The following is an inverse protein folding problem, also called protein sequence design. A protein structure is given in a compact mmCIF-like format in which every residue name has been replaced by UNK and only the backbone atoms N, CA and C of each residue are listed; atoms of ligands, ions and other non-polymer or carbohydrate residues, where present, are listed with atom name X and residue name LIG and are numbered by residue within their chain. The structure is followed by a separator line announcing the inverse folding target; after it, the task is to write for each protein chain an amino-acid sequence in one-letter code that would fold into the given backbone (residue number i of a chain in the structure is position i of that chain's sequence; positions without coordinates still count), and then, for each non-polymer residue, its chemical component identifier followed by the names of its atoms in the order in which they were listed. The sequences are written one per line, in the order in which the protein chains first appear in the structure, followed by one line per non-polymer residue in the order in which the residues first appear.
data_IF_783111250944
#
_entry.id   IF_783111250944
#
_cell.length_a   1.000
_cell.length_b   1.000
_cell.length_c   1.000
_cell.angle_alpha   90.00
_cell.angle_beta   90.00
_cell.angle_gamma   90.00
#
_symmetry.space_group_name_H-M   'P 1'
#
loop_
_entity.id
_entity.type
_entity.pdbx_description
1 polymer ?
#
# COMPACT_ATOMS: atom_id res chain seq x y z
N UNK A 1 55.53 17.71 -18.98
CA UNK A 1 56.06 16.23 -18.46
C UNK A 1 55.45 15.93 -17.27
N UNK A 2 54.83 17.33 -16.83
CA UNK A 2 54.03 16.48 -15.31
C UNK A 2 52.17 16.18 -15.46
N UNK A 3 51.89 16.80 -16.32
CA UNK A 3 50.50 16.78 -16.16
C UNK A 3 49.92 15.63 -17.34
N UNK A 4 50.99 15.01 -18.16
CA UNK A 4 50.34 13.64 -18.25
C UNK A 4 50.66 12.37 -17.69
N UNK A 5 51.60 12.92 -16.95
CA UNK A 5 52.16 11.26 -15.90
C UNK A 5 50.91 11.56 -14.86
N UNK A 6 50.24 12.51 -14.20
CA UNK A 6 49.16 12.84 -13.52
C UNK A 6 48.20 12.24 -14.03
N UNK A 7 47.66 12.81 -15.51
CA UNK A 7 46.60 12.12 -15.86
C UNK A 7 46.57 10.55 -16.26
N UNK A 8 48.09 9.90 -17.06
CA UNK A 8 47.85 8.88 -16.49
C UNK A 8 47.83 7.55 -15.53
N UNK A 9 48.55 8.20 -14.07
CA UNK A 9 48.14 7.53 -12.65
C UNK A 9 46.93 7.76 -11.98
N UNK A 10 45.94 8.90 -12.65
CA UNK A 10 44.40 8.92 -12.72
C UNK A 10 43.66 8.19 -13.02
N UNK A 11 44.11 8.08 -14.69
CA UNK A 11 43.57 7.03 -15.91
C UNK A 11 43.92 5.27 -15.23
N UNK A 12 44.82 5.05 -14.50
CA UNK A 12 45.08 3.80 -13.75
C UNK A 12 44.18 3.53 -12.66
N UNK A 13 44.76 4.49 -11.44
CA UNK A 13 43.77 3.96 -10.57
C UNK A 13 42.16 4.24 -11.04
N UNK A 14 41.74 4.99 -11.85
CA UNK A 14 40.40 4.76 -12.28
C UNK A 14 39.76 3.48 -12.69
N UNK A 15 40.81 3.39 -13.58
CA UNK A 15 40.99 1.95 -14.53
C UNK A 15 41.14 0.15 -13.09
N UNK A 16 41.75 0.60 -12.07
CA UNK A 16 41.94 -0.40 -10.94
C UNK A 16 40.64 -0.29 -9.89
N UNK A 17 40.30 1.04 -9.78
CA UNK A 17 39.08 0.73 -9.16
C UNK A 17 37.60 0.39 -10.17
N UNK A 18 37.52 0.29 -11.10
CA UNK A 18 36.65 -0.37 -12.10
C UNK A 18 36.72 -1.69 -11.70
N UNK A 19 37.72 -2.77 -12.00
CA UNK A 19 38.06 -3.89 -11.71
C UNK A 19 37.59 -4.45 -10.36
N UNK A 20 38.10 -3.62 -9.26
CA UNK A 20 37.92 -4.08 -8.02
C UNK A 20 36.34 -3.90 -8.19
N UNK A 21 35.31 -3.08 -8.51
CA UNK A 21 33.97 -3.08 -8.61
C UNK A 21 33.23 -4.13 -8.92
N UNK A 22 33.95 -4.41 -10.27
CA UNK A 22 33.12 -5.63 -10.99
C UNK A 22 33.36 -7.08 -10.23
N UNK A 23 34.84 -7.31 -9.60
CA UNK A 23 35.02 -8.28 -8.99
C UNK A 23 34.52 -8.97 -7.49
N UNK A 24 33.67 -7.59 -6.90
CA UNK A 24 33.03 -7.30 -5.58
C UNK A 24 31.84 -7.82 -5.94
N UNK A 25 31.37 -7.54 -7.18
CA UNK A 25 30.01 -7.19 -7.65
C UNK A 25 29.76 -9.31 -8.19
N UNK A 26 30.84 -9.46 -8.49
CA UNK A 26 30.48 -10.86 -9.60
C UNK A 26 30.59 -11.89 -8.03
N UNK A 27 31.58 -11.23 -7.20
CA UNK A 27 31.44 -11.98 -5.27
C UNK A 27 30.39 -12.19 -5.36
N UNK A 28 29.36 -10.93 -4.84
CA UNK A 28 28.87 -10.96 -4.21
C UNK A 28 27.06 -11.52 -4.82
N UNK A 29 27.60 -11.59 -6.51
CA UNK A 29 26.60 -12.48 -7.57
C UNK A 29 26.38 -13.88 -7.19
N UNK A 30 27.85 -14.41 -7.06
CA UNK A 30 28.20 -15.77 -6.70
C UNK A 30 27.63 -16.01 -5.36
N UNK A 31 28.11 -15.37 -4.03
CA UNK A 31 27.51 -16.26 -3.03
C UNK A 31 25.92 -15.71 -2.77
N UNK A 32 25.60 -15.06 -2.94
CA UNK A 32 24.04 -14.32 -2.95
C UNK A 32 23.06 -15.18 -4.49
N UNK A 33 23.52 -15.47 -5.51
CA UNK A 33 22.57 -15.94 -6.81
C UNK A 33 22.79 -17.22 -7.25
N UNK A 34 24.25 -18.03 -6.41
CA UNK A 34 24.38 -19.14 -7.10
C UNK A 34 23.51 -20.70 -6.42
N UNK A 35 23.02 -21.49 -7.38
CA UNK A 35 22.28 -22.17 -6.73
C UNK A 35 21.96 -22.78 -5.92
N UNK A 36 23.17 -23.32 -5.59
CA UNK A 36 23.98 -24.08 -4.81
C UNK A 36 25.10 -23.31 -3.37
N UNK A 37 24.07 -21.92 -3.24
CA UNK A 37 24.74 -21.27 -2.09
C UNK A 37 24.96 -21.48 -0.54
N UNK A 38 23.67 -22.30 -0.55
CA UNK A 38 23.61 -23.02 1.08
C UNK A 38 24.72 -23.80 1.07
N UNK A 39 25.54 -24.86 0.06
CA UNK A 39 26.75 -25.43 0.40
C UNK A 39 28.42 -24.44 0.58
N UNK A 40 28.04 -22.99 0.56
CA UNK A 40 29.06 -21.98 0.75
C UNK A 40 28.73 -21.63 2.20
N UNK A 41 30.00 -21.54 2.84
CA UNK A 41 30.01 -20.25 3.45
C UNK A 41 30.21 -18.60 3.02
N UNK A 42 28.83 -18.20 3.16
CA UNK A 42 28.45 -16.85 2.73
C UNK A 42 29.25 -16.00 3.74
N UNK A 43 30.05 -15.28 3.13
CA UNK A 43 30.96 -14.28 3.39
C UNK A 43 29.86 -12.99 4.11
N UNK A 44 29.29 -12.89 3.02
CA UNK A 44 27.63 -11.48 2.97
C UNK A 44 26.90 -11.90 4.52
N UNK A 45 26.84 -13.20 5.03
CA UNK A 45 26.01 -13.33 6.47
C UNK A 45 26.32 -13.18 7.26
N UNK A 46 27.12 -12.47 7.65
CA UNK A 46 27.91 -11.98 8.88
C UNK A 46 28.13 -10.50 8.57
N UNK A 47 27.13 -10.00 9.91
CA UNK A 47 26.40 -8.51 10.01
C UNK A 47 27.34 -7.73 9.87
N UNK A 48 28.65 -7.93 8.69
CA UNK A 48 29.69 -7.16 8.64
C UNK A 48 29.84 -6.62 7.36
N UNK A 49 29.79 -5.18 6.89
CA UNK A 49 29.95 -4.31 5.43
C UNK A 49 31.58 -4.89 5.01
N UNK A 50 31.39 -5.12 4.07
CA UNK A 50 33.22 -5.54 3.62
C UNK A 50 33.76 -4.42 3.66
N UNK A 51 33.11 -3.47 3.71
CA UNK A 51 33.59 -2.10 4.35
C UNK A 51 34.97 -2.06 5.48
N UNK A 52 34.58 -2.89 5.95
CA UNK A 52 35.34 -3.69 7.69
C UNK A 52 36.53 -4.18 7.55
N UNK A 53 36.53 -4.63 6.38
CA UNK A 53 37.86 -5.26 6.00
C UNK A 53 39.31 -4.39 5.83
N UNK A 54 40.11 -4.34 6.79
CA UNK A 54 40.88 -3.14 6.61
C UNK A 54 41.80 -2.84 5.08
N UNK A 55 42.06 -3.49 4.86
CA UNK A 55 42.67 -3.93 3.76
C UNK A 55 42.16 -3.05 2.62
N UNK A 56 40.78 -3.05 2.65
CA UNK A 56 39.47 -2.21 1.38
C UNK A 56 39.13 -0.96 2.23
N UNK A 57 39.50 -0.64 3.14
CA UNK A 57 38.44 0.18 3.84
C UNK A 57 39.04 1.39 3.29
N UNK A 58 40.00 2.02 2.65
CA UNK A 58 40.15 3.20 2.23
C UNK A 58 39.39 3.33 0.54
N UNK A 59 39.48 2.07 0.13
CA UNK A 59 39.15 2.11 -1.49
C UNK A 59 37.49 2.22 -0.91
N UNK A 60 36.40 1.31 -0.04
CA UNK A 60 35.74 0.69 0.07
C UNK A 60 34.28 1.76 0.67
N UNK A 61 35.22 2.79 1.67
CA UNK A 61 34.62 3.99 2.40
C UNK A 61 34.33 5.21 1.83
N UNK A 62 34.76 5.48 0.53
CA UNK A 62 34.36 6.34 -0.40
C UNK A 62 32.73 6.25 -0.94
N UNK A 63 32.09 7.57 -0.21
CA UNK A 63 30.29 7.85 -0.44
C UNK A 63 29.99 7.31 -1.51
N UNK A 64 30.89 7.76 -2.49
CA UNK A 64 30.54 7.54 -3.43
C UNK A 64 30.55 6.11 -4.46
N UNK A 65 31.06 5.19 -3.66
CA UNK A 65 31.28 3.85 -3.88
C UNK A 65 30.22 2.90 -2.97
N UNK A 66 29.54 3.44 -1.86
CA UNK A 66 28.80 2.91 -1.41
C UNK A 66 27.87 3.46 -1.77
N UNK A 67 27.39 4.51 -2.34
CA UNK A 67 25.98 4.44 -3.27
C UNK A 67 25.71 3.90 -4.55
N UNK A 68 27.01 3.58 -5.04
CA UNK A 68 26.70 2.79 -6.31
C UNK A 68 26.53 1.45 -5.88
N UNK A 69 27.60 0.58 -4.81
CA UNK A 69 26.75 -0.56 -4.49
C UNK A 69 25.68 -0.84 -3.93
N UNK A 70 25.12 0.49 -3.20
CA UNK A 70 23.76 0.55 -2.92
C UNK A 70 22.67 0.31 -4.38
N UNK A 71 23.06 1.64 -4.79
CA UNK A 71 22.45 1.11 -6.32
C UNK A 71 22.52 0.16 -6.69
N UNK A 72 23.54 -1.01 -7.08
CA UNK A 72 23.47 -1.98 -7.93
C UNK A 72 22.33 -3.03 -7.04
N UNK A 73 22.88 -2.53 -5.43
CA UNK A 73 21.76 -4.18 -4.64
C UNK A 73 20.26 -3.69 -5.03
N UNK A 74 19.67 -2.45 -4.88
CA UNK A 74 18.28 -2.42 -5.18
C UNK A 74 17.89 -2.62 -6.40
N UNK A 75 18.47 -2.65 -7.41
CA UNK A 75 18.23 -2.52 -8.79
C UNK A 75 18.08 -4.24 -9.06
N UNK A 76 18.02 -5.19 -7.84
CA UNK A 76 18.30 -6.57 -7.41
C UNK A 76 17.54 -7.06 -6.17
N UNK A 77 16.64 -5.67 -6.12
CA UNK A 77 15.57 -6.10 -5.00
C UNK A 77 16.29 -6.45 -3.08
N UNK A 78 17.63 -6.27 -3.49
CA UNK A 78 18.59 -6.70 -2.08
C UNK A 78 17.98 -5.26 -1.28
N UNK A 79 17.31 -4.80 -0.73
CA UNK A 79 16.79 -3.85 0.17
C UNK A 79 17.15 -3.49 1.46
N UNK A 80 17.44 -4.76 2.06
CA UNK A 80 18.30 -4.75 3.45
C UNK A 80 19.48 -4.78 3.21
N UNK A 81 20.33 -5.04 2.48
CA UNK A 81 21.68 -5.11 1.67
C UNK A 81 21.86 -3.47 1.69
N UNK A 82 21.25 -3.25 0.62
CA UNK A 82 21.37 -1.55 0.05
C UNK A 82 21.12 -0.59 1.38
N UNK A 83 19.96 -0.51 2.07
CA UNK A 83 19.86 0.23 3.57
C UNK A 83 21.50 0.63 4.22
N UNK A 84 22.82 -1.06 4.70
CA UNK A 84 23.32 -0.73 5.17
C UNK A 84 24.47 -0.04 4.90
N UNK A 85 24.77 0.16 3.34
CA UNK A 85 25.28 0.72 2.08
C UNK A 85 24.83 1.94 2.18
N UNK A 86 23.89 2.55 2.17
CA UNK A 86 23.28 3.87 2.19
C UNK A 86 23.57 4.70 3.68
N UNK A 87 23.29 4.08 4.54
CA UNK A 87 23.14 4.58 5.82
C UNK A 87 24.65 4.80 6.44
N UNK A 88 25.67 3.56 5.81
CA UNK A 88 27.08 4.18 6.12
C UNK A 88 27.47 5.24 5.33
N UNK A 89 27.08 5.29 3.89
CA UNK A 89 27.34 6.73 3.43
C UNK A 89 26.84 8.22 3.72
N UNK A 90 25.48 8.05 4.60
CA UNK A 90 25.41 9.07 5.07
C UNK A 90 25.88 9.27 5.83
N UNK A 91 26.78 8.62 6.64
CA UNK A 91 27.58 9.11 8.50
C UNK A 91 29.09 9.93 7.96
N UNK A 92 28.86 9.81 6.14
CA UNK A 92 30.24 9.91 5.70
C UNK A 92 30.35 11.74 4.89
N UNK A 93 28.90 11.68 4.06
CA UNK A 93 28.74 13.30 4.11
C UNK A 93 27.19 13.51 4.02
N UNK A 94 27.28 15.05 3.77
CA UNK A 94 25.42 15.31 3.52
C UNK A 94 24.43 14.90 2.77
N UNK A 95 23.59 14.39 3.13
CA UNK A 95 22.59 13.65 2.85
C UNK A 95 21.89 14.84 1.59
N UNK A 96 21.89 14.07 0.48
CA UNK A 96 20.92 14.95 -0.45
C UNK A 96 19.25 13.82 -0.46
N UNK A 97 18.64 14.78 -1.93
CA UNK A 97 17.28 13.70 -1.68
C UNK A 97 17.37 13.03 -2.87
N UNK A 98 18.11 12.66 -3.07
CA UNK A 98 18.13 11.08 -3.98
C UNK A 98 18.20 9.88 -3.04
N UNK A 99 19.57 10.27 -2.49
CA UNK A 99 20.40 9.75 -1.72
C UNK A 99 19.26 8.99 -0.68
N UNK A 100 18.23 10.18 0.15
CA UNK A 100 17.33 10.03 1.43
C UNK A 100 16.27 9.34 0.87
N UNK A 101 15.72 9.47 -0.64
CA UNK A 101 14.67 8.95 -1.25
C UNK A 101 14.82 7.45 -1.48
N UNK A 102 16.00 6.85 -1.79
CA UNK A 102 16.54 5.60 -2.06
C UNK A 102 16.52 5.27 -0.36
N UNK A 103 17.20 5.34 0.24
CA UNK A 103 17.09 4.54 1.92
C UNK A 103 16.06 4.65 1.91
N UNK A 104 14.63 5.78 2.37
CA UNK A 104 13.34 5.31 2.34
C UNK A 104 12.64 4.51 1.52
N UNK A 105 12.81 4.37 -0.33
CA UNK A 105 12.30 3.25 -0.97
C UNK A 105 12.66 1.25 -0.07
N UNK A 106 13.96 1.59 0.10
CA UNK A 106 14.69 0.25 0.39
C UNK A 106 13.93 0.05 1.63
N UNK A 107 13.40 0.95 2.65
CA UNK A 107 12.74 0.91 3.93
C UNK A 107 11.47 0.32 3.61
N UNK A 108 10.66 1.03 3.19
CA UNK A 108 9.33 0.58 2.15
C UNK A 108 9.07 -0.58 1.91
N UNK A 109 9.95 -1.26 1.15
CA UNK A 109 10.10 -2.24 0.45
C UNK A 109 10.49 -3.55 1.88
N UNK A 110 11.60 -3.37 2.51
CA UNK A 110 11.47 -4.40 4.18
C UNK A 110 10.36 -4.18 5.09
N UNK A 111 9.13 -3.62 4.52
CA UNK A 111 8.33 -3.81 5.70
C UNK A 111 8.44 -2.79 7.00
N UNK A 112 9.12 -1.52 6.98
CA UNK A 112 9.61 -0.51 7.85
C UNK A 112 9.00 0.91 7.40
N UNK A 113 7.42 0.54 7.13
CA UNK A 113 7.28 2.35 6.71
C UNK A 113 7.79 3.43 7.12
N UNK A 114 7.77 3.04 8.88
CA UNK A 114 7.68 4.08 9.63
C UNK A 114 8.70 5.08 9.59
N UNK A 115 10.24 4.04 9.07
CA UNK A 115 11.96 4.43 9.00
C UNK A 115 11.35 5.36 7.40
N UNK A 116 10.53 4.80 6.81
CA UNK A 116 10.79 5.00 5.26
C UNK A 116 10.03 6.95 5.22
N UNK A 117 9.32 6.98 6.05
CA UNK A 117 9.00 8.40 6.20
C UNK A 117 9.43 9.13 7.11
N UNK A 118 10.46 8.49 7.73
CA UNK A 118 11.44 10.08 8.54
C UNK A 118 12.60 10.04 7.19
N UNK A 119 12.96 9.30 6.47
CA UNK A 119 13.48 9.64 5.30
C UNK A 119 12.94 10.30 4.33
N UNK A 120 11.68 9.70 3.82
CA UNK A 120 11.16 10.67 3.26
C UNK A 120 10.67 11.89 3.29
N UNK A 121 10.41 12.50 4.64
CA UNK A 121 9.98 13.80 5.09
C UNK A 121 11.78 14.77 4.82
N UNK A 122 12.53 13.95 5.28
CA UNK A 122 13.67 14.39 5.18
C UNK A 122 14.04 15.03 3.85
N UNK A 123 13.75 14.17 2.50
CA UNK A 123 14.22 14.48 1.66
C UNK A 123 13.05 15.37 0.84
N UNK A 124 11.97 15.15 1.35
CA UNK A 124 10.78 16.52 0.96
C UNK A 124 11.35 18.28 1.51
N UNK A 125 12.22 18.40 2.71
CA UNK A 125 12.91 19.41 2.97
C UNK A 125 14.03 19.80 2.14
N UNK A 126 14.63 18.90 1.24
CA UNK A 126 15.60 19.10 1.02
C UNK A 126 15.09 19.26 -1.04
N UNK A 127 13.82 19.02 -1.02
CA UNK A 127 13.23 19.13 -2.73
C UNK A 127 11.58 19.07 -2.10
N UNK A 128 11.27 20.72 -1.94
CA UNK A 128 9.68 20.18 -1.35
C UNK A 128 9.25 20.13 -2.92
N UNK A 129 7.61 19.88 -2.64
CA UNK A 129 6.83 19.43 -4.03
C UNK A 129 6.91 18.88 -4.85
N UNK A 130 7.65 17.55 -3.93
CA UNK A 130 8.23 16.37 -5.33
C UNK A 130 6.93 15.28 -5.26
N UNK A 131 6.56 15.60 -6.51
CA UNK A 131 5.13 14.48 -6.55
C UNK A 131 5.50 12.87 -5.78
N UNK A 132 6.79 12.60 -6.49
CA UNK A 132 7.23 11.01 -6.25
C UNK A 132 7.32 10.92 -4.54
N UNK A 133 7.65 11.75 -3.98
CA UNK A 133 8.04 11.44 -2.85
C UNK A 133 6.54 11.57 -2.07
N UNK A 134 5.93 12.68 -2.22
CA UNK A 134 4.51 12.27 -1.53
C UNK A 134 3.60 11.36 -2.22
N UNK A 135 3.73 10.80 -3.23
CA UNK A 135 2.85 9.37 -3.65
C UNK A 135 3.75 8.36 -2.69
N UNK A 136 4.58 8.23 -2.22
CA UNK A 136 5.45 7.34 -1.25
C UNK A 136 5.31 7.47 -0.03
N UNK A 137 5.09 8.72 0.68
CA UNK A 137 4.38 9.23 1.58
C UNK A 137 2.98 8.69 1.85
N UNK A 138 2.06 9.00 1.02
CA UNK A 138 0.83 8.50 1.53
C UNK A 138 0.82 7.60 1.68
N UNK A 139 1.10 6.48 0.66
CA UNK A 139 1.27 4.82 0.89
C UNK A 139 1.55 4.44 1.77
N UNK A 140 3.24 5.08 3.15
CA UNK A 140 3.42 4.52 3.81
C UNK A 140 2.90 5.35 5.32
N UNK A 141 2.50 6.03 4.78
CA UNK A 141 0.98 6.02 6.06
C UNK A 141 -0.30 5.53 6.16
N UNK A 142 -1.02 5.22 4.80
CA UNK A 142 -1.67 4.15 4.71
C UNK A 142 -1.73 2.98 5.52
N UNK A 143 -0.53 2.70 5.10
CA UNK A 143 -0.11 1.19 5.90
C UNK A 143 0.29 1.17 6.98
N UNK A 144 0.19 2.15 8.10
CA UNK A 144 0.23 2.45 9.06
C UNK A 144 -0.84 3.38 9.70
N UNK A 145 -2.26 2.95 8.57
CA UNK A 145 -3.21 3.46 9.05
C UNK A 145 -3.41 5.38 9.78
N UNK A 146 -2.37 6.10 9.53
CA UNK A 146 -1.91 7.24 9.49
C UNK A 146 -3.16 8.16 8.38
N UNK A 147 -4.52 8.16 8.54
CA UNK A 147 -5.24 8.51 7.73
C UNK A 147 -5.04 10.06 7.63
N UNK A 148 -4.78 10.72 8.62
CA UNK A 148 -4.87 12.22 8.33
C UNK A 148 -3.88 12.46 7.74
N UNK A 149 -2.51 12.02 7.78
CA UNK A 149 -1.11 12.38 7.27
C UNK A 149 -0.97 11.78 5.82
N UNK A 150 -2.29 11.04 5.43
CA UNK A 150 -2.35 10.13 3.81
C UNK A 150 -3.27 11.29 3.54
N UNK A 151 -4.31 11.70 4.30
CA UNK A 151 -4.90 12.93 3.31
C UNK A 151 -4.39 14.22 2.96
N UNK A 152 -2.95 14.56 4.37
CA UNK A 152 -2.41 15.93 3.40
C UNK A 152 -1.53 15.54 2.44
N UNK A 153 -0.82 14.51 1.93
CA UNK A 153 -0.09 14.30 1.29
C UNK A 153 -0.65 14.11 -0.29
N UNK A 154 -2.11 13.60 0.47
CA UNK A 154 -2.85 13.31 -1.21
C UNK A 154 -3.72 14.48 -1.40
N UNK A 155 -4.08 15.54 -0.73
CA UNK A 155 -4.70 17.16 -1.20
C UNK A 155 -3.05 17.59 -1.57
N UNK A 156 -1.80 17.76 -1.00
CA UNK A 156 -0.82 18.30 -2.06
C UNK A 156 -0.55 17.74 -3.03
N UNK A 157 -0.85 16.25 -3.61
CA UNK A 157 -0.80 15.73 -5.09
C UNK A 157 -2.02 16.14 -5.56
N UNK A 158 -3.51 16.58 -5.33
CA UNK A 158 -4.26 17.11 -5.71
C UNK A 158 -4.05 18.52 -6.07
N UNK A 159 -3.43 19.11 -5.80
CA UNK A 159 -3.26 20.64 -5.90
C UNK A 159 -2.30 21.17 -7.19
N UNK A 160 -1.65 19.75 -7.30
CA UNK A 160 -0.19 19.75 -8.12
C UNK A 160 -0.68 19.35 -9.76
N UNK A 161 -2.09 18.48 -9.06
CA UNK A 161 -2.65 17.66 -10.36
C UNK A 161 -4.16 17.58 -10.45
N UNK A 162 -4.58 18.94 -10.73
CA UNK A 162 -6.04 19.24 -10.44
C UNK A 162 -7.01 18.18 -11.48
N UNK A 163 -8.19 17.79 -10.91
CA UNK A 163 -8.77 16.93 -11.93
C UNK A 163 -8.16 15.49 -12.18
N UNK A 164 -7.21 14.68 -11.51
CA UNK A 164 -6.84 13.18 -11.49
C UNK A 164 -7.97 12.29 -11.31
N UNK A 165 -8.66 11.89 -11.52
CA UNK A 165 -9.69 10.69 -11.15
C UNK A 165 -9.13 9.87 -10.21
N UNK A 166 -7.43 9.18 -10.16
CA UNK A 166 -7.34 8.25 -9.20
C UNK A 166 -7.19 9.09 -7.84
N UNK A 167 -6.60 10.12 -7.79
CA UNK A 167 -6.38 11.04 -6.44
C UNK A 167 -8.01 11.17 -6.05
N UNK A 168 -8.79 11.96 -6.93
CA UNK A 168 -9.99 11.83 -6.02
C UNK A 168 -10.76 10.73 -5.49
N UNK A 169 -10.37 9.19 -6.10
CA UNK A 169 -10.76 8.28 -6.01
C UNK A 169 -9.90 8.06 -4.30
N UNK A 170 -8.92 8.09 -4.48
CA UNK A 170 -7.88 7.99 -3.06
C UNK A 170 -8.09 8.85 -2.18
N UNK A 171 -8.19 10.29 -2.41
CA UNK A 171 -9.07 11.20 -1.22
C UNK A 171 -10.28 10.85 -0.83
N UNK A 172 -11.58 10.68 -1.83
CA UNK A 172 -12.68 9.97 -1.09
C UNK A 172 -12.40 8.44 0.06
N UNK A 173 -11.42 7.59 -0.58
CA UNK A 173 -11.08 6.23 0.51
C UNK A 173 -10.59 6.47 1.53
N UNK A 174 -9.69 7.40 1.41
CA UNK A 174 -9.07 8.24 2.71
C UNK A 174 -9.86 9.07 3.30
N UNK A 175 -11.04 9.60 3.03
CA UNK A 175 -12.16 10.01 3.95
C UNK A 175 -12.99 9.32 5.00
N UNK A 176 -13.23 8.22 3.92
CA UNK A 176 -14.19 6.97 4.60
C UNK A 176 -13.51 6.28 5.77
N UNK A 177 -11.93 6.01 5.79
CA UNK A 177 -11.21 5.66 6.71
C UNK A 177 -11.03 6.40 8.22
N UNK A 178 -11.42 7.96 7.74
CA UNK A 178 -11.39 8.94 9.03
C UNK A 178 -12.94 9.07 9.33
N UNK A 179 -14.28 8.10 8.66
CA UNK A 179 -15.18 8.21 9.00
C UNK A 179 -15.91 9.96 8.61
N UNK A 180 -15.37 10.05 7.57
CA UNK A 180 -16.06 11.86 7.49
C UNK A 180 -16.23 11.26 5.98
N UNK A 181 -18.05 10.78 5.94
CA UNK A 181 -18.47 9.93 5.12
C UNK A 181 -19.36 11.28 4.49
N UNK A 182 -19.22 12.42 4.40
CA UNK A 182 -19.89 13.17 3.74
C UNK A 182 -19.22 14.04 2.70
N UNK A 183 -18.11 13.83 3.30
CA UNK A 183 -16.87 14.29 2.37
C UNK A 183 -16.73 12.95 1.36
N UNK A 184 -16.50 12.07 1.64
CA UNK A 184 -16.03 10.91 0.76
C UNK A 184 -16.68 11.10 0.05
N UNK A 185 -18.32 10.75 0.26
CA UNK A 185 -19.47 10.89 -0.89
C UNK A 185 -19.45 11.74 -2.02
N UNK A 186 -18.89 13.21 -1.42
CA UNK A 186 -18.93 14.63 -2.45
C UNK A 186 -17.46 13.73 -3.41
N UNK A 187 -16.27 13.28 -3.46
CA UNK A 187 -15.70 12.76 -3.99
C UNK A 187 -16.20 11.96 -4.86
N UNK A 188 -16.59 11.05 -4.48
CA UNK A 188 -17.19 10.01 -5.55
C UNK A 188 -18.74 10.54 -6.43
N UNK A 189 -19.59 11.47 -5.46
CA UNK A 189 -20.48 11.96 -6.57
C UNK A 189 -19.63 12.79 -7.93
N UNK A 190 -18.30 13.61 -7.49
CA UNK A 190 -17.84 14.00 -8.38
C UNK A 190 -17.04 13.22 -9.55
N UNK A 191 -16.51 11.91 -9.06
CA UNK A 191 -16.18 10.65 -10.36
C UNK A 191 -17.40 10.21 -10.76
N UNK A 192 -18.37 10.21 -10.29
CA UNK A 192 -19.77 9.94 -11.19
C UNK A 192 -20.29 10.52 -12.04
N UNK A 193 -19.99 11.64 -11.58
CA UNK A 193 -20.95 12.83 -12.95
C UNK A 193 -19.12 13.21 -13.74
N UNK A 194 -18.49 12.56 -13.98
CA UNK A 194 -17.36 12.47 -14.59
C UNK A 194 -17.41 11.24 -15.43
N UNK A 195 -17.85 10.47 -15.28
CA UNK A 195 -18.09 8.92 -15.52
C UNK A 195 -17.23 8.52 -15.41
N UNK A 196 -16.39 8.47 -14.65
CA UNK A 196 -14.97 7.46 -14.23
C UNK A 196 -15.62 6.57 -12.94
N UNK A 197 -14.86 5.37 -13.29
CA UNK A 197 -14.96 4.76 -12.31
C UNK A 197 -16.21 4.48 -11.78
N UNK A 198 -17.46 4.25 -12.35
CA UNK A 198 -18.59 4.59 -11.95
C UNK A 198 -19.18 3.96 -11.17
N UNK A 199 -18.90 2.32 -10.89
CA UNK A 199 -19.46 1.30 -10.29
C UNK A 199 -18.90 0.94 -8.97
N UNK A 200 -18.09 1.19 -9.08
CA UNK A 200 -17.01 1.45 -7.59
C UNK A 200 -17.36 3.29 -7.08
N UNK A 201 -17.44 3.98 -7.56
CA UNK A 201 -18.17 5.10 -7.18
C UNK A 201 -19.68 5.01 -6.91
N UNK A 202 -20.34 3.96 -7.10
CA UNK A 202 -21.85 4.02 -7.04
C UNK A 202 -21.85 3.14 -5.03
N UNK A 203 -20.92 2.23 -5.21
CA UNK A 203 -20.47 1.16 -3.67
C UNK A 203 -20.07 2.67 -2.92
N UNK A 204 -19.36 3.16 -2.78
CA UNK A 204 -18.48 3.80 -2.11
C UNK A 204 -19.69 4.82 -1.22
N UNK A 205 -20.71 5.74 -2.57
CA UNK A 205 -21.20 6.54 -2.28
C UNK A 205 -22.74 5.48 -1.83
N UNK A 206 -23.14 4.50 -1.76
CA UNK A 206 -24.17 3.53 -1.36
C UNK A 206 -23.70 3.90 0.29
N UNK A 207 -22.42 2.78 0.34
CA UNK A 207 -21.65 2.87 1.90
C UNK A 207 -21.77 4.21 2.28
N UNK A 208 -21.11 5.22 2.18
CA UNK A 208 -21.23 6.26 2.56
C UNK A 208 -22.51 6.78 3.07
N UNK A 209 -23.40 7.10 2.32
CA UNK A 209 -24.92 7.22 2.74
C UNK A 209 -25.49 6.11 3.56
N UNK A 210 -25.37 4.99 3.32
CA UNK A 210 -25.72 3.84 4.88
C UNK A 210 -25.16 4.54 6.53
N UNK A 211 -23.77 4.20 5.92
CA UNK A 211 -23.14 5.29 7.44
C UNK A 211 -23.58 6.04 8.02
N UNK A 212 -24.08 7.09 7.42
CA UNK A 212 -24.86 8.06 7.31
C UNK A 212 -26.07 8.13 8.08
N UNK A 213 -26.66 7.41 7.84
CA UNK A 213 -28.32 6.79 8.01
C UNK A 213 -29.37 7.66 7.25
N UNK A 214 -28.63 7.79 5.94
CA UNK A 214 -29.56 8.01 4.69
C UNK A 214 -30.15 6.70 3.71
N UNK A 215 -30.50 5.95 4.54
CA UNK A 215 -31.20 4.90 3.86
C UNK A 215 -31.49 4.69 2.43
N UNK A 216 -32.62 5.69 2.42
CA UNK A 216 -33.08 5.57 0.64
C UNK A 216 -32.01 5.85 -0.41
N UNK A 217 -31.08 7.09 -0.29
CA UNK A 217 -30.13 7.07 -0.83
C UNK A 217 -29.48 5.89 -0.78
N UNK A 218 -28.86 5.26 -0.01
CA UNK A 218 -28.02 3.66 -0.09
C UNK A 218 -28.78 2.98 -0.83
N UNK A 219 -30.17 2.50 -0.89
CA UNK A 219 -30.80 2.05 -1.13
C UNK A 219 -30.89 1.93 -2.78
N UNK A 220 -30.79 2.99 -3.29
CA UNK A 220 -31.36 3.82 -4.70
C UNK A 220 -29.87 3.48 -5.69
N UNK A 221 -28.85 3.72 -4.96
CA UNK A 221 -27.67 3.05 -5.23
C UNK A 221 -27.37 1.88 -5.35
N UNK A 222 -27.22 1.07 -4.19
CA UNK A 222 -27.34 -0.72 -4.28
C UNK A 222 -28.21 -0.91 -5.35
N UNK A 223 -29.51 -0.63 -5.80
CA UNK A 223 -30.63 -0.81 -7.27
C UNK A 223 -29.76 -0.35 -8.18
N UNK A 224 -29.02 0.66 -8.61
CA UNK A 224 -28.43 0.35 -9.75
C UNK A 224 -27.77 -0.47 -9.96
N UNK A 225 -26.40 -1.04 -8.77
CA UNK A 225 -25.59 -1.91 -8.66
C UNK A 225 -25.83 -3.09 -9.17
N UNK A 226 -27.20 -3.24 -8.50
CA UNK A 226 -27.41 -4.97 -8.72
C UNK A 226 -28.02 -4.76 -9.87
N UNK A 227 -28.15 -3.91 -10.69
CA UNK A 227 -28.89 -3.97 -12.17
C UNK A 227 -27.17 -3.96 -13.48
N UNK A 228 -26.53 -4.57 -12.65
CA UNK A 228 -24.86 -4.35 -13.55
C UNK A 228 -24.78 -5.86 -13.92
N UNK A 229 -23.79 -6.15 -15.01
CA UNK A 229 -23.46 -7.44 -14.90
C UNK A 229 -22.42 -8.05 -14.09
N UNK A 230 -22.07 -7.86 -13.54
CA UNK A 230 -20.63 -7.66 -12.19
C UNK A 230 -21.20 -7.20 -11.03
N UNK A 231 -22.07 -7.96 -10.22
CA UNK A 231 -22.26 -7.98 -9.01
C UNK A 231 -21.34 -8.84 -8.19
N UNK A 232 -20.86 -8.11 -7.11
CA UNK A 232 -20.30 -8.89 -5.93
C UNK A 232 -20.84 -9.40 -4.76
N UNK A 233 -20.35 -10.32 -4.29
CA UNK A 233 -21.02 -10.79 -2.67
C UNK A 233 -21.83 -9.89 -1.72
N UNK A 234 -20.55 -8.79 -1.79
CA UNK A 234 -20.38 -7.64 -0.79
C UNK A 234 -21.59 -6.68 -1.38
N UNK A 235 -21.92 -6.53 -2.69
CA UNK A 235 -23.44 -5.44 -3.02
C UNK A 235 -24.55 -6.55 -2.44
N UNK A 236 -24.70 -7.65 -2.62
CA UNK A 236 -26.22 -8.53 -1.93
C UNK A 236 -25.90 -7.97 -0.60
N UNK A 237 -24.69 -8.13 0.35
CA UNK A 237 -24.57 -8.24 1.26
C UNK A 237 -25.02 -6.97 2.11
N UNK A 238 -24.59 -5.72 1.56
CA UNK A 238 -24.70 -4.52 2.02
C UNK A 238 -26.30 -3.98 1.65
N UNK A 239 -26.72 -4.27 0.27
CA UNK A 239 -27.92 -3.89 -0.20
C UNK A 239 -28.75 -4.98 1.06
N UNK A 240 -28.93 -6.03 1.20
CA UNK A 240 -29.48 -6.95 2.69
C UNK A 240 -29.28 -5.88 3.62
N UNK A 241 -28.23 -5.27 4.56
CA UNK A 241 -28.46 -4.78 5.71
C UNK A 241 -29.64 -3.58 5.11
N UNK A 242 -28.85 -2.50 3.95
CA UNK A 242 -30.06 -1.46 3.77
C UNK A 242 -31.22 -1.69 3.97
N UNK A 243 -32.30 -2.67 3.26
CA UNK A 243 -33.40 -3.12 2.73
C UNK A 243 -33.87 -3.53 4.57
N UNK A 244 -32.94 -4.14 5.48
CA UNK A 244 -32.95 -4.51 6.52
C UNK A 244 -33.62 -3.61 7.62
N UNK A 245 -32.48 -2.52 7.25
CA UNK A 245 -32.62 -0.84 8.21
C UNK A 245 -33.88 -0.68 7.73
N UNK A 246 -34.48 -0.17 6.34
CA UNK A 246 -35.70 0.39 6.10
C UNK A 246 -36.50 -0.57 6.36
N UNK A 247 -36.56 -1.33 7.39
CA UNK A 247 -37.57 -2.13 7.30
C UNK A 247 -38.40 -3.24 5.84
N UNK A 248 -37.82 -3.66 5.46
CA UNK A 248 -37.59 -4.31 4.07
C UNK A 248 -37.40 -5.41 4.31
N UNK A 249 -38.04 -6.42 5.01
CA UNK A 249 -37.69 -7.28 5.30
C UNK A 249 -37.54 -8.44 4.48
N UNK A 250 -38.45 -8.56 3.58
CA UNK A 250 -38.77 -9.70 2.52
C UNK A 250 -37.52 -9.39 1.06
N UNK A 251 -37.10 -8.05 1.24
CA UNK A 251 -36.14 -7.91 0.18
C UNK A 251 -34.31 -8.14 0.59
N UNK A 252 -34.66 -7.66 1.70
CA UNK A 252 -33.62 -8.29 2.65
C UNK A 252 -33.10 -9.31 2.69
N UNK A 253 -34.03 -10.28 2.95
CA UNK A 253 -34.12 -11.94 2.88
C UNK A 253 -33.63 -12.25 1.85
N UNK A 254 -34.64 -11.88 0.51
CA UNK A 254 -33.84 -12.07 -0.60
C UNK A 254 -32.70 -11.48 -1.33
N UNK A 255 -31.98 -10.40 -0.72
CA UNK A 255 -30.57 -10.02 -0.93
C UNK A 255 -29.63 -11.21 -0.21
N UNK A 256 -29.66 -11.26 1.01
CA UNK A 256 -28.99 -12.54 1.83
C UNK A 256 -29.15 -13.84 1.41
N UNK A 257 -29.90 -14.13 0.78
CA UNK A 257 -30.29 -15.45 -0.30
C UNK A 257 -28.91 -15.44 -1.23
N UNK A 258 -29.07 -14.30 -2.23
CA UNK A 258 -28.21 -13.81 -3.37
C UNK A 258 -26.68 -13.78 -2.43
N UNK A 259 -26.89 -13.15 -2.02
CA UNK A 259 -24.91 -12.70 -0.98
C UNK A 259 -24.52 -14.77 -1.00
N UNK A 260 -25.14 -15.11 0.10
CA UNK A 260 -24.80 -16.70 0.58
C UNK A 260 -24.76 -17.76 -1.10
N UNK A 261 -25.59 -17.84 -1.66
CA UNK A 261 -25.33 -17.96 -3.03
C UNK A 261 -24.13 -17.94 -3.40
N UNK A 262 -23.90 -16.54 -3.83
CA UNK A 262 -22.63 -16.42 -4.62
C UNK A 262 -21.35 -16.31 -4.06
N UNK A 263 -21.35 -16.37 -3.03
CA UNK A 263 -20.46 -16.42 -1.78
C UNK A 263 -19.79 -17.60 -1.69
N UNK A 264 -21.02 -18.98 -1.95
CA UNK A 264 -20.64 -20.17 -1.73
C UNK A 264 -19.63 -20.55 -2.66
N UNK A 265 -20.46 -20.33 -3.94
CA UNK A 265 -19.55 -20.24 -5.26
C UNK A 265 -18.55 -19.97 -5.57
N UNK A 266 -18.02 -18.57 -4.58
CA UNK A 266 -16.71 -18.09 -5.48
C UNK A 266 -15.46 -18.66 -3.70
N UNK A 267 -16.09 -19.12 -2.76
CA UNK A 267 -15.36 -19.71 -1.92
C UNK A 267 -15.29 -21.40 -1.40
N UNK A 268 -14.82 -21.94 -2.49
CA UNK A 268 -15.11 -23.54 -1.87
C UNK A 268 -14.49 -23.68 -0.61
N UNK A 269 -13.57 -23.04 0.06
CA UNK A 269 -12.56 -23.62 0.89
C UNK A 269 -13.00 -22.60 1.99
N UNK A 270 -13.98 -22.07 2.08
CA UNK A 270 -14.10 -21.15 3.21
C UNK A 270 -13.75 -21.77 4.54
N UNK A 271 -13.19 -21.53 5.31
CA UNK A 271 -13.35 -22.05 6.95
C UNK A 271 -13.96 -20.92 8.01
N UNK A 272 -14.35 -19.28 7.22
CA UNK A 272 -14.92 -19.02 8.26
C UNK A 272 -16.73 -19.05 8.00
N UNK A 273 -17.18 -18.47 9.35
CA UNK A 273 -19.09 -18.92 9.33
C UNK A 273 -19.39 -18.24 7.96
N UNK A 274 -20.63 -18.71 6.96
CA UNK A 274 -21.25 -17.64 6.12
C UNK A 274 -22.13 -16.73 6.70
N UNK A 275 -22.19 -16.77 7.85
CA UNK A 275 -22.99 -15.62 8.78
C UNK A 275 -22.04 -14.45 9.64
N UNK A 276 -20.74 -14.83 9.45
CA UNK A 276 -19.77 -13.89 10.60
C UNK A 276 -20.06 -12.32 9.85
N UNK A 277 -20.42 -12.01 8.69
CA UNK A 277 -20.59 -10.64 8.62
C UNK A 277 -21.66 -9.49 9.59
N UNK A 278 -22.84 -10.59 9.71
CA UNK A 278 -23.62 -9.85 10.83
C UNK A 278 -22.86 -9.88 12.23
N UNK A 279 -21.62 -10.44 12.40
CA UNK A 279 -20.80 -9.89 13.73
C UNK A 279 -19.76 -8.96 13.46
N UNK A 280 -19.73 -8.55 12.25
CA UNK A 280 -18.88 -7.74 11.76
C UNK A 280 -19.59 -6.31 11.87
N UNK A 281 -20.56 -6.62 11.18
CA UNK A 281 -21.73 -5.40 10.64
C UNK A 281 -22.59 -4.95 12.12
N UNK A 282 -22.41 -5.88 13.07
CA UNK A 282 -23.35 -5.91 14.12
C UNK A 282 -23.88 -4.53 14.75
N UNK A 283 -22.41 -3.36 14.71
CA UNK A 283 -22.65 -2.06 15.27
C UNK A 283 -23.27 -1.47 14.35
N UNK A 284 -23.03 -1.28 13.36
CA UNK A 284 -23.84 -0.34 12.36
C UNK A 284 -25.19 -0.82 12.20
N UNK A 285 -25.78 -2.15 11.93
CA UNK A 285 -27.08 -2.41 12.29
C UNK A 285 -28.20 -1.76 13.21
N UNK A 286 -27.43 -2.18 14.43
CA UNK A 286 -27.91 -1.71 15.62
C UNK A 286 -27.96 -0.26 16.12
N UNK A 287 -26.92 0.48 15.13
CA UNK A 287 -26.59 2.07 15.02
C UNK A 287 -28.51 2.44 14.48
N UNK A 288 -28.58 1.44 12.86
CA UNK A 288 -29.67 1.61 12.54
C UNK A 288 -31.40 1.25 12.79
N UNK A 289 -31.16 0.79 14.40
CA UNK A 289 -32.69 0.58 14.36
C UNK A 289 -32.82 -1.17 14.47
N UNK A 290 -31.94 -1.85 14.53
CA UNK A 290 -31.86 -3.48 14.64
C UNK A 290 -31.49 -3.63 16.07
N UNK A 291 -32.61 -4.89 16.69
CA UNK A 291 -31.34 -5.08 17.87
C UNK A 291 -31.15 -6.44 17.65
N UNK A 292 -30.77 -7.33 18.85
CA UNK A 292 -29.50 -8.98 19.02
C UNK A 292 -30.81 -10.04 18.52
N UNK A 293 -31.85 -9.75 19.11
CA UNK A 293 -32.79 -10.41 18.51
C UNK A 293 -33.50 -10.48 17.30
N UNK A 294 -33.26 -9.43 16.63
CA UNK A 294 -33.13 -9.48 15.12
C UNK A 294 -32.52 -9.88 14.41
N UNK A 295 -30.83 -9.99 14.23
CA UNK A 295 -30.12 -10.54 14.29
C UNK A 295 -29.75 -11.57 14.05
N UNK A 296 -30.37 -12.44 15.51
CA UNK A 296 -30.63 -14.11 15.74
C UNK A 296 -31.68 -14.24 14.64
N UNK A 297 -33.32 -13.80 14.87
CA UNK A 297 -34.07 -14.39 13.95
C UNK A 297 -33.64 -14.18 12.39
N UNK A 298 -32.65 -13.19 11.95
CA UNK A 298 -32.51 -13.21 10.42
C UNK A 298 -31.45 -14.18 10.30
N UNK A 299 -30.72 -14.71 11.13
CA UNK A 299 -29.27 -15.69 10.70
C UNK A 299 -30.18 -17.21 10.79
N UNK A 300 -31.67 -17.41 12.00
CA UNK A 300 -32.41 -18.97 12.16
C UNK A 300 -33.22 -18.73 10.72
N UNK A 301 -33.78 -18.22 10.14
CA UNK A 301 -34.06 -17.90 9.11
C UNK A 301 -32.94 -18.17 7.35
N UNK A 302 -32.18 -17.67 7.53
CA UNK A 302 -30.69 -17.80 6.75
C UNK A 302 -30.31 -19.31 6.73
N UNK A 303 -30.23 -19.93 7.99
CA UNK A 303 -30.03 -21.26 7.63
C UNK A 303 -30.51 -22.18 6.80
N UNK A 304 -29.84 -23.01 6.47
CA UNK A 304 -30.69 -24.35 5.53
C UNK A 304 -31.19 -25.01 6.53
N UNK A 305 -32.52 -25.28 5.88
CA UNK A 305 -33.78 -26.40 6.67
C UNK A 305 -32.47 -28.05 6.83
N UNK A 306 -32.36 -28.09 8.20
CA UNK A 306 -31.59 -29.67 7.99
C UNK A 306 -31.87 -30.57 7.17
N UNK A 307 -31.06 -31.19 6.41
CA UNK A 307 -32.09 -32.38 5.49
C UNK A 307 -32.61 -33.01 6.09
N UNK A 308 -33.89 -33.51 5.85
CA UNK A 308 -34.65 -34.14 6.19
C UNK A 308 -34.28 -35.25 5.75
#
# INVERSE_FOLDING_TARGET
GNEEGLRDVAKESMNIGSVYRSYLQDLYRFFKLHPRKAQFDDPFKRDQLFTRYTVLESMLKTPAYLREMASFLMKREYYQDAIAYMEEALKHETADAETLQKVAFCYQHTDRPSKAIYYYQQADLLSPDNEWILKQMYLCYSALGRYEQELDCLKSLEEMNPGDTRLISEIGLCLMQLERYEEAAQRFYELEYKGERVVPSWRAIAWCNFKMGRLEQADKYYRKILQQDKVTWEDYLNAGHTAWCLKQTTEAIAHYRNYLQLYRSKRKDATQPLLSPFDEDRKELLLHGLNDLDISLMRDILQPEPES
#
